data_IF_778072672935
#
_entry.id   IF_778072672935
#
_cell.length_a   1.000
_cell.length_b   1.000
_cell.length_c   1.000
_cell.angle_alpha   90.00
_cell.angle_beta   90.00
_cell.angle_gamma   90.00
#
_symmetry.space_group_name_H-M   'P 1'
#
loop_
_entity.id
_entity.type
_entity.pdbx_description
1 polymer ?
#
# COMPACT_ATOMS: atom_id res chain seq x y z
N UNK A 1 -4.73 -36.75 -4.24
CA UNK A 1 -6.39 -37.56 -4.01
C UNK A 1 -6.32 -36.15 -2.96
N UNK A 2 -7.15 -34.94 -3.94
CA UNK A 2 -7.63 -33.33 -3.73
C UNK A 2 -8.66 -33.66 -2.49
N UNK A 3 -8.68 -33.13 -1.46
CA UNK A 3 -9.97 -33.21 -0.47
C UNK A 3 -10.92 -32.84 -0.84
N UNK A 4 -12.79 -33.27 -0.85
CA UNK A 4 -13.53 -33.40 -1.51
C UNK A 4 -13.96 -31.25 -1.08
N UNK A 5 -13.63 -31.33 0.13
CA UNK A 5 -13.52 -29.32 0.57
C UNK A 5 -12.76 -28.22 -0.87
N UNK A 6 -11.26 -28.82 -1.06
CA UNK A 6 -10.85 -28.39 -2.25
C UNK A 6 -11.41 -27.98 -3.28
N UNK A 7 -11.87 -29.27 -3.54
CA UNK A 7 -12.53 -28.79 -4.84
C UNK A 7 -13.86 -28.16 -5.02
N UNK A 8 -14.64 -28.24 -3.69
CA UNK A 8 -15.49 -27.03 -3.62
C UNK A 8 -15.11 -25.81 -3.68
N UNK A 9 -14.07 -25.46 -2.79
CA UNK A 9 -13.53 -24.20 -3.05
C UNK A 9 -13.03 -23.59 -3.84
N UNK A 10 -12.22 -24.58 -5.03
CA UNK A 10 -11.92 -24.18 -6.44
C UNK A 10 -13.09 -23.85 -7.14
N UNK A 11 -14.09 -24.91 -7.20
CA UNK A 11 -14.92 -24.81 -8.08
C UNK A 11 -15.98 -23.69 -7.90
N UNK A 12 -16.07 -23.06 -6.65
CA UNK A 12 -16.95 -21.81 -6.32
C UNK A 12 -16.55 -20.55 -6.86
N UNK A 13 -15.08 -20.61 -6.66
CA UNK A 13 -13.80 -19.68 -7.44
C UNK A 13 -13.81 -19.50 -8.59
N UNK A 14 -13.90 -20.51 -9.03
CA UNK A 14 -13.80 -20.33 -10.49
C UNK A 14 -15.37 -19.83 -11.09
N UNK A 15 -16.30 -20.16 -10.31
CA UNK A 15 -17.35 -19.60 -10.36
C UNK A 15 -18.24 -18.69 -10.43
N UNK A 16 -17.32 -17.44 -9.14
CA UNK A 16 -17.20 -16.34 -8.91
C UNK A 16 -16.84 -15.38 -9.67
N UNK A 17 -15.36 -16.17 -10.38
CA UNK A 17 -14.43 -14.96 -11.32
C UNK A 17 -15.25 -15.26 -12.55
N UNK A 18 -15.83 -16.43 -13.13
CA UNK A 18 -17.09 -16.30 -14.34
C UNK A 18 -18.15 -15.36 -14.29
N UNK A 19 -18.78 -15.23 -12.97
CA UNK A 19 -19.98 -14.36 -12.89
C UNK A 19 -19.83 -13.13 -12.95
N UNK A 20 -18.18 -12.58 -12.50
CA UNK A 20 -17.85 -11.58 -12.40
C UNK A 20 -17.65 -11.11 -13.89
N UNK A 21 -16.75 -11.41 -14.77
CA UNK A 21 -16.47 -11.49 -15.84
C UNK A 21 -17.92 -11.06 -16.71
N UNK A 22 -18.73 -12.27 -16.68
CA UNK A 22 -20.00 -12.07 -17.40
C UNK A 22 -21.24 -10.90 -17.36
N UNK A 23 -20.89 -10.41 -15.67
CA UNK A 23 -22.03 -9.28 -15.06
C UNK A 23 -21.56 -7.69 -15.71
N UNK A 24 -19.91 -7.78 -15.73
CA UNK A 24 -19.37 -6.54 -15.89
C UNK A 24 -19.11 -6.48 -17.49
N UNK A 25 -19.71 -7.69 -18.74
CA UNK A 25 -19.35 -7.94 -19.22
C UNK A 25 -20.95 -7.18 -20.00
N UNK A 26 -22.01 -7.70 -19.42
CA UNK A 26 -23.50 -7.50 -19.39
C UNK A 26 -23.74 -6.12 -19.49
N UNK A 27 -23.22 -5.50 -18.24
CA UNK A 27 -22.80 -3.81 -18.09
C UNK A 27 -22.41 -3.03 -19.29
N UNK A 28 -21.22 -3.25 -19.28
CA UNK A 28 -20.77 -2.44 -20.61
C UNK A 28 -21.77 -2.73 -21.74
N UNK A 29 -22.44 -3.34 -22.06
CA UNK A 29 -23.15 -3.48 -23.48
C UNK A 29 -24.66 -2.03 -23.43
N UNK A 30 -24.77 -2.42 -21.79
CA UNK A 30 -25.67 -1.29 -21.84
C UNK A 30 -24.92 0.45 -21.96
N UNK A 31 -23.73 0.39 -21.51
CA UNK A 31 -22.82 1.84 -22.18
C UNK A 31 -22.63 2.27 -23.54
N UNK A 32 -22.28 0.76 -24.24
CA UNK A 32 -22.57 1.02 -25.68
C UNK A 32 -23.12 1.15 -26.13
N UNK A 33 -24.57 0.35 -26.24
CA UNK A 33 -25.72 1.10 -26.41
C UNK A 33 -26.00 2.53 -26.17
N UNK A 34 -25.69 2.99 -25.19
CA UNK A 34 -25.89 4.59 -24.84
C UNK A 34 -24.83 5.33 -25.78
N UNK A 35 -23.71 5.31 -26.09
CA UNK A 35 -22.89 5.79 -26.84
C UNK A 35 -23.00 5.70 -28.33
N UNK A 36 -23.45 4.50 -28.65
CA UNK A 36 -24.18 4.21 -30.21
C UNK A 36 -25.05 5.12 -30.31
N UNK A 37 -26.08 5.37 -29.46
CA UNK A 37 -27.15 5.74 -29.62
C UNK A 37 -27.20 7.27 -29.33
N UNK A 38 -25.93 7.88 -28.97
CA UNK A 38 -25.63 9.17 -28.78
C UNK A 38 -25.12 9.61 -30.27
N UNK A 39 -25.80 10.73 -30.71
CA UNK A 39 -26.01 11.81 -31.32
C UNK A 39 -25.07 12.11 -32.30
N UNK A 40 -23.98 12.09 -33.07
CA UNK A 40 -22.57 12.40 -33.39
C UNK A 40 -22.84 14.22 -34.10
N UNK A 41 -22.36 15.06 -33.56
CA UNK A 41 -22.69 16.39 -33.60
C UNK A 41 -21.64 16.61 -35.02
N UNK A 42 -22.27 17.10 -36.41
CA UNK A 42 -21.21 17.21 -37.25
C UNK A 42 -21.32 19.08 -37.09
N UNK A 43 -20.50 19.85 -36.46
CA UNK A 43 -20.43 21.06 -36.45
C UNK A 43 -19.89 21.66 -38.00
N UNK A 44 -21.09 22.59 -38.50
CA UNK A 44 -20.14 22.87 -40.12
C UNK A 44 -19.27 23.87 -39.22
N UNK A 45 -18.11 24.08 -39.94
CA UNK A 45 -16.83 24.90 -39.34
C UNK A 45 -16.88 26.72 -40.22
N UNK A 46 -18.21 26.36 -41.01
CA UNK A 46 -18.31 27.78 -41.54
C UNK A 46 -19.35 29.06 -40.78
N UNK A 47 -19.97 28.13 -39.68
CA UNK A 47 -20.64 29.31 -39.26
C UNK A 47 -20.22 29.85 -37.94
N UNK A 48 -18.68 29.54 -37.17
CA UNK A 48 -18.10 30.47 -35.91
C UNK A 48 -19.41 30.89 -34.59
N UNK A 49 -19.88 30.03 -34.65
CA UNK A 49 -20.92 29.82 -33.92
C UNK A 49 -20.61 29.58 -32.69
N UNK A 50 -20.05 30.06 -31.27
CA UNK A 50 -19.97 28.86 -30.10
C UNK A 50 -21.66 28.41 -29.80
N UNK A 51 -22.04 26.89 -30.28
CA UNK A 51 -22.98 26.30 -29.20
C UNK A 51 -22.64 26.11 -28.22
N UNK A 52 -23.54 26.94 -27.18
CA UNK A 52 -23.48 26.46 -26.05
C UNK A 52 -24.50 25.67 -25.45
N UNK A 53 -24.78 24.61 -26.28
CA UNK A 53 -26.12 23.80 -25.77
C UNK A 53 -25.11 22.46 -26.11
N UNK A 54 -24.26 22.29 -26.64
CA UNK A 54 -23.79 20.54 -26.20
C UNK A 54 -22.43 20.56 -25.17
N UNK A 55 -22.95 20.13 -24.09
CA UNK A 55 -21.53 19.61 -23.45
C UNK A 55 -20.63 18.29 -24.31
N UNK A 56 -19.50 18.46 -24.67
CA UNK A 56 -18.58 17.55 -25.04
C UNK A 56 -18.31 16.43 -23.65
N UNK A 57 -19.63 15.65 -23.51
CA UNK A 57 -19.48 14.50 -21.96
C UNK A 57 -18.10 14.06 -22.54
N UNK A 58 -17.39 13.53 -22.32
CA UNK A 58 -16.29 13.14 -22.20
C UNK A 58 -16.91 11.92 -21.93
N UNK A 59 -17.04 10.47 -22.84
CA UNK A 59 -17.89 9.65 -22.35
C UNK A 59 -17.53 8.94 -20.69
N UNK A 60 -18.44 8.88 -19.72
CA UNK A 60 -18.28 8.45 -18.48
C UNK A 60 -17.71 7.37 -18.04
N UNK A 61 -16.49 7.86 -17.37
CA UNK A 61 -15.72 6.55 -17.12
C UNK A 61 -15.93 5.51 -16.22
N UNK A 62 -16.95 4.73 -16.30
CA UNK A 62 -17.39 3.64 -15.90
C UNK A 62 -16.22 3.12 -14.79
N UNK A 63 -16.00 3.01 -13.55
CA UNK A 63 -15.29 2.14 -12.67
C UNK A 63 -15.30 0.59 -13.03
N UNK A 64 -16.48 0.28 -13.28
CA UNK A 64 -16.86 -0.87 -12.61
C UNK A 64 -16.90 -2.18 -14.42
N UNK A 65 -16.97 -1.41 -15.60
CA UNK A 65 -16.22 -1.67 -16.32
C UNK A 65 -14.57 -1.25 -16.91
N UNK A 66 -13.91 -0.48 -16.04
CA UNK A 66 -12.88 -0.55 -16.32
C UNK A 66 -11.81 -0.76 -15.41
N UNK A 67 -12.18 -2.05 -15.38
CA UNK A 67 -10.98 -2.50 -14.18
C UNK A 67 -9.54 -3.45 -15.35
N UNK A 68 -8.68 -3.54 -14.87
CA UNK A 68 -7.38 -3.89 -15.46
C UNK A 68 -6.14 -4.83 -14.11
N UNK A 69 -6.07 -6.19 -15.12
CA UNK A 69 -5.47 -6.55 -13.64
C UNK A 69 -3.77 -6.07 -13.65
N UNK A 70 -3.41 -5.66 -12.72
CA UNK A 70 -2.22 -6.07 -12.10
C UNK A 70 -1.11 -6.83 -12.58
N UNK A 71 0.01 -6.12 -12.93
CA UNK A 71 1.45 -7.26 -12.93
C UNK A 71 1.35 -7.96 -11.59
N UNK A 72 1.71 -9.09 -11.38
CA UNK A 72 1.87 -9.86 -9.93
C UNK A 72 3.24 -10.00 -10.44
N UNK A 73 3.62 -8.91 -9.13
CA UNK A 73 5.20 -9.61 -8.95
C UNK A 73 5.18 -10.63 -8.30
N UNK A 74 6.52 -11.86 -8.11
CA UNK A 74 6.37 -13.17 -7.70
C UNK A 74 7.72 -12.34 -6.87
N UNK A 75 7.06 -12.14 -5.11
CA UNK A 75 8.52 -11.86 -4.67
C UNK A 75 10.01 -12.48 -5.04
N UNK A 76 10.81 -12.30 -5.24
CA UNK A 76 11.86 -13.42 -5.33
C UNK A 76 12.69 -12.72 -4.08
N UNK A 77 12.76 -14.18 -2.90
CA UNK A 77 13.33 -14.65 -2.08
C UNK A 77 14.75 -14.38 -2.46
N UNK A 78 15.52 -13.41 -2.19
CA UNK A 78 17.02 -12.37 -2.27
C UNK A 78 17.19 -12.83 -0.70
N UNK A 79 17.92 -14.19 -0.86
CA UNK A 79 18.93 -14.47 0.67
C UNK A 79 20.33 -13.79 0.39
N UNK A 80 20.53 -12.83 1.02
CA UNK A 80 21.39 -12.28 1.66
C UNK A 80 22.45 -12.51 2.51
N UNK A 81 24.08 -12.71 2.26
CA UNK A 81 24.44 -13.46 3.56
C UNK A 81 25.58 -12.34 3.69
N UNK A 82 25.30 -11.78 4.73
CA UNK A 82 26.04 -10.97 6.09
C UNK A 82 27.89 -11.37 6.22
N UNK A 83 28.11 -11.04 5.10
CA UNK A 83 29.86 -11.05 5.53
C UNK A 83 30.31 -10.66 6.89
N UNK A 84 30.73 -10.79 8.16
CA UNK A 84 30.77 -10.27 8.75
C UNK A 84 32.56 -9.97 9.58
N UNK A 85 32.97 -9.34 8.74
CA UNK A 85 34.95 -9.29 9.08
C UNK A 85 34.88 -8.63 9.98
N UNK A 86 34.67 -9.27 11.74
CA UNK A 86 34.89 -8.63 13.16
C UNK A 86 36.77 -8.86 13.25
N UNK A 87 37.01 -7.73 12.75
CA UNK A 87 38.61 -7.84 13.61
C UNK A 87 38.11 -7.31 15.51
N UNK A 88 38.85 -7.89 16.09
CA UNK A 88 38.81 -7.61 17.23
C UNK A 88 39.99 -6.65 17.39
N UNK A 89 39.81 -5.32 17.61
CA UNK A 89 40.53 -4.12 17.90
C UNK A 89 41.20 -4.43 19.22
N UNK A 90 42.39 -3.89 19.13
CA UNK A 90 43.20 -4.64 20.46
C UNK A 90 43.08 -3.34 21.31
N UNK A 91 42.02 -2.99 21.97
CA UNK A 91 42.04 -1.86 23.57
C UNK A 91 43.52 -2.30 24.27
N UNK A 92 44.53 -1.30 23.96
CA UNK A 92 45.50 -1.45 24.87
C UNK A 92 45.26 0.25 26.01
N UNK A 93 44.54 0.15 26.80
CA UNK A 93 44.54 0.81 28.32
C UNK A 93 45.42 0.27 29.14
N UNK A 94 46.68 1.08 29.57
CA UNK A 94 47.62 1.07 30.23
C UNK A 94 47.57 1.63 31.40
N UNK A 95 46.57 2.23 31.76
CA UNK A 95 46.03 2.64 32.71
C UNK A 95 44.53 2.04 33.57
N UNK A 96 45.01 1.13 34.33
CA UNK A 96 43.49 0.64 35.07
C UNK A 96 43.50 1.95 36.19
N UNK A 97 42.79 2.80 35.65
CA UNK A 97 41.90 3.75 36.51
C UNK A 97 41.28 3.01 37.71
N UNK A 98 41.72 3.40 38.87
CA UNK A 98 41.52 2.85 40.53
C UNK A 98 39.97 3.32 40.11
N UNK A 99 39.07 2.20 40.53
CA UNK A 99 37.83 2.10 40.64
C UNK A 99 37.84 2.24 42.02
N UNK A 100 37.66 3.64 42.96
CA UNK A 100 36.78 3.56 43.98
C UNK A 100 35.51 3.57 44.10
N UNK A 101 35.65 2.13 45.07
CA UNK A 101 33.92 1.99 44.98
C UNK A 101 33.40 2.98 46.37
N UNK A 102 32.19 3.67 45.89
CA UNK A 102 31.95 4.67 47.18
C UNK A 102 30.49 3.61 48.02
N UNK A 103 30.86 3.24 49.21
CA UNK A 103 30.05 1.95 49.68
C UNK A 103 28.42 3.26 50.67
N UNK A 104 28.09 3.95 50.07
CA UNK A 104 27.13 4.46 50.13
C UNK A 104 26.39 4.92 51.83
N UNK A 105 26.57 6.13 52.53
CA UNK A 105 26.05 6.82 52.78
C UNK A 105 26.44 8.29 53.26
N UNK A 106 26.19 9.70 52.49
CA UNK A 106 26.52 10.65 53.47
C UNK A 106 25.20 11.07 54.48
N UNK A 107 25.45 11.00 55.50
CA UNK A 107 23.99 11.34 56.37
C UNK A 107 23.88 13.05 56.66
N UNK A 108 24.93 13.42 55.83
CA UNK A 108 25.19 15.15 56.30
C UNK A 108 23.81 15.92 55.15
N UNK A 109 22.92 15.21 54.83
CA UNK A 109 21.53 16.06 54.10
C UNK A 109 20.53 15.35 54.66
N UNK A 110 20.21 14.35 56.03
CA UNK A 110 19.52 13.64 56.76
C UNK A 110 18.97 14.26 58.05
N UNK A 111 19.39 15.24 58.62
CA UNK A 111 19.46 16.25 59.82
C UNK A 111 18.22 16.77 59.76
N UNK A 112 17.43 17.51 60.36
CA UNK A 112 16.35 18.77 60.15
C UNK A 112 17.31 19.84 60.26
N UNK A 113 17.22 20.80 59.24
CA UNK A 113 17.49 21.96 59.27
C UNK A 113 17.36 22.46 60.65
N UNK A 114 18.93 23.36 60.95
CA UNK A 114 18.97 23.96 62.44
C UNK A 114 18.10 25.28 61.90
N UNK A 115 16.73 25.46 62.52
CA UNK A 115 16.28 26.97 62.37
C UNK A 115 16.98 27.57 63.37
N UNK A 116 18.12 28.59 63.14
CA UNK A 116 18.61 29.79 63.84
C UNK A 116 17.27 31.01 64.06
N UNK A 117 16.92 30.66 64.82
CA UNK A 117 16.27 31.83 65.35
C UNK A 117 17.01 33.06 66.48
#
# INVERSE_FOLDING_TARGET
>A
MMKRKQLLYSFTLAAAVLFSILFQSFHSYEHLEKQLSHKFCVHNPTQNKAELTHQHKTFEHCAICQFAFGSCLYPKFISYHFFSDFRAIPFFSKDQKEIIPFSGSLYAHRGPPVSIV
#
